data_IF_702099830351
#
_entry.id   IF_702099830351
#
_cell.length_a   1.000
_cell.length_b   1.000
_cell.length_c   1.000
_cell.angle_alpha   90.00
_cell.angle_beta   90.00
_cell.angle_gamma   90.00
#
_symmetry.space_group_name_H-M   'P 1'
#
loop_
_entity.id
_entity.type
_entity.pdbx_description
1 polymer ?
#
# COMPACT_ATOMS: atom_id res chain seq x y z
N UNK A 1 1.76 28.52 -16.88
CA UNK A 1 1.40 27.87 -15.61
C UNK A 1 1.78 26.86 -15.76
N UNK A 2 3.19 26.79 -14.45
CA UNK A 2 4.14 25.31 -14.36
C UNK A 2 3.40 24.09 -13.92
N UNK A 3 3.04 23.12 -14.71
CA UNK A 3 2.15 21.88 -14.51
C UNK A 3 3.10 21.19 -13.22
N UNK A 4 2.71 21.00 -12.31
CA UNK A 4 3.22 20.92 -10.80
C UNK A 4 3.37 18.82 -11.44
N UNK A 5 4.21 18.43 -10.89
CA UNK A 5 4.60 16.85 -11.40
C UNK A 5 4.70 16.33 -9.94
N UNK A 6 4.85 14.84 -9.94
CA UNK A 6 5.35 14.08 -8.50
C UNK A 6 6.72 13.64 -8.58
N UNK A 7 6.93 12.84 -7.93
CA UNK A 7 8.18 12.40 -7.47
C UNK A 7 8.24 10.97 -8.58
N UNK A 8 9.42 10.69 -9.18
CA UNK A 8 9.75 9.54 -10.43
C UNK A 8 9.08 7.92 -9.67
N UNK A 9 8.17 7.26 -10.42
CA UNK A 9 7.88 5.87 -9.62
C UNK A 9 7.12 5.16 -10.54
N UNK A 10 6.77 3.61 -10.55
CA UNK A 10 6.84 3.22 -11.42
C UNK A 10 4.98 2.99 -11.43
N UNK A 11 4.73 3.10 -12.89
CA UNK A 11 2.94 3.09 -12.92
C UNK A 11 2.25 1.90 -13.00
N UNK A 12 1.61 1.80 -12.51
CA UNK A 12 0.51 0.11 -12.12
C UNK A 12 0.17 -0.60 -13.20
N UNK A 13 -0.29 0.64 -14.06
CA UNK A 13 -0.86 0.45 -15.51
C UNK A 13 0.40 -0.47 -16.74
N UNK A 14 1.13 0.71 -16.73
CA UNK A 14 2.07 0.25 -18.21
C UNK A 14 3.11 0.00 -17.62
N UNK A 15 3.40 0.02 -16.26
CA UNK A 15 4.81 -0.81 -15.39
C UNK A 15 6.20 -0.14 -15.69
N UNK A 16 5.54 1.04 -16.52
CA UNK A 16 6.86 2.06 -16.63
C UNK A 16 7.24 3.21 -15.72
N UNK A 17 8.17 3.70 -15.61
CA UNK A 17 9.11 4.49 -15.05
C UNK A 17 8.43 6.16 -15.17
N UNK A 18 7.50 6.72 -14.43
CA UNK A 18 6.68 8.01 -14.94
C UNK A 18 6.96 8.92 -14.26
N UNK A 19 7.08 10.36 -14.58
CA UNK A 19 6.47 11.45 -13.57
C UNK A 19 5.52 11.90 -13.45
N UNK A 20 4.26 11.38 -12.44
CA UNK A 20 3.14 11.70 -13.12
C UNK A 20 2.52 13.34 -12.97
N UNK A 21 1.40 13.57 -13.12
CA UNK A 21 1.21 14.87 -13.58
C UNK A 21 -0.44 15.33 -12.35
N UNK A 22 -0.08 16.47 -11.79
CA UNK A 22 -1.43 16.39 -10.82
C UNK A 22 -2.05 17.20 -11.54
N UNK A 23 -3.63 16.58 -11.36
CA UNK A 23 -4.47 16.91 -11.98
C UNK A 23 -5.88 17.11 -11.17
N UNK A 24 -5.56 16.64 -10.26
CA UNK A 24 -6.53 17.35 -8.74
C UNK A 24 -6.15 17.35 -7.80
N UNK A 25 -5.25 18.65 -7.00
CA UNK A 25 -4.62 18.69 -5.37
C UNK A 25 -6.16 18.62 -4.67
N UNK A 26 -5.54 17.64 -3.52
CA UNK A 26 -6.35 17.80 -2.08
C UNK A 26 -5.63 17.66 -1.04
N UNK A 27 -6.76 18.33 0.03
CA UNK A 27 -6.47 18.67 1.28
C UNK A 27 -6.22 16.99 2.06
N UNK A 28 -7.36 16.61 2.05
CA UNK A 28 -8.14 16.05 3.07
C UNK A 28 -7.58 14.00 2.46
N UNK A 29 -7.62 14.19 0.90
CA UNK A 29 -7.77 13.33 -0.09
C UNK A 29 -6.23 13.07 -0.76
N UNK A 30 -5.62 12.10 -1.05
CA UNK A 30 -4.24 11.96 -1.99
C UNK A 30 -4.45 13.14 -3.60
N UNK A 31 -3.90 13.33 -3.74
CA UNK A 31 -4.10 14.70 -4.96
C UNK A 31 -4.12 13.37 -6.33
N UNK A 32 -4.91 13.48 -7.54
CA UNK A 32 -5.06 12.83 -8.49
C UNK A 32 -3.98 12.95 -9.29
N UNK A 33 -4.01 12.23 -9.86
CA UNK A 33 -2.98 12.23 -10.94
C UNK A 33 -2.92 11.43 -11.97
N UNK A 34 -2.09 11.83 -12.95
CA UNK A 34 -2.59 11.46 -14.28
C UNK A 34 -1.21 10.51 -15.08
N UNK A 35 -1.14 9.20 -15.72
CA UNK A 35 -0.08 8.68 -16.38
C UNK A 35 0.47 9.46 -17.25
N UNK A 36 1.12 10.02 -17.37
CA UNK A 36 1.55 10.24 -19.22
C UNK A 36 2.00 9.75 -20.54
N UNK A 37 2.18 7.99 -19.87
CA UNK A 37 2.46 7.62 -21.25
C UNK A 37 0.96 6.62 -21.42
N UNK A 38 -0.12 6.24 -20.42
CA UNK A 38 -1.16 5.76 -20.48
C UNK A 38 -2.54 6.23 -19.88
N UNK A 39 -2.20 7.50 -19.76
CA UNK A 39 -3.26 8.61 -19.36
C UNK A 39 -4.25 8.27 -18.31
N UNK A 40 -4.30 7.14 -17.70
CA UNK A 40 -4.76 6.56 -16.48
C UNK A 40 -4.76 6.97 -15.32
N UNK A 41 -5.60 7.53 -14.43
CA UNK A 41 -5.38 7.98 -13.27
C UNK A 41 -4.87 6.49 -12.14
N UNK A 42 -4.22 7.73 -11.25
CA UNK A 42 -3.29 7.08 -10.25
C UNK A 42 -3.04 8.03 -9.19
N UNK A 43 -2.48 7.43 -7.77
CA UNK A 43 -2.29 7.86 -6.77
C UNK A 43 -0.33 7.09 -6.05
N UNK A 44 -0.35 8.43 -5.66
CA UNK A 44 1.21 7.87 -4.99
C UNK A 44 0.62 6.98 -3.51
N UNK A 45 1.72 5.86 -3.71
CA UNK A 45 1.87 4.62 -2.82
C UNK A 45 1.61 5.40 -1.15
N UNK A 46 0.71 4.60 -0.57
CA UNK A 46 1.01 5.13 1.02
C UNK A 46 1.60 4.66 1.67
N UNK A 47 2.84 3.72 1.22
CA UNK A 47 3.70 2.92 2.12
C UNK A 47 4.71 3.79 2.48
N UNK A 48 5.13 4.11 3.91
CA UNK A 48 5.94 5.35 3.91
C UNK A 48 7.35 4.75 2.76
N UNK A 49 7.96 5.40 2.10
CA UNK A 49 9.53 5.38 1.91
C UNK A 49 8.87 5.18 0.62
N UNK A 50 7.83 4.45 -0.47
CA UNK A 50 7.64 4.35 -1.31
C UNK A 50 7.10 5.76 -2.33
N UNK A 51 8.08 5.24 -3.28
CA UNK A 51 7.49 6.41 -4.76
C UNK A 51 6.81 6.22 -5.93
N UNK A 52 6.35 4.74 -5.99
CA UNK A 52 4.92 3.93 -6.77
C UNK A 52 4.02 4.31 -6.48
N UNK A 53 3.59 4.00 -7.64
CA UNK A 53 1.73 4.44 -8.05
C UNK A 53 0.90 3.69 -7.40
N UNK A 54 -0.19 3.61 -6.97
CA UNK A 54 -1.20 2.90 -6.62
C UNK A 54 -2.29 3.04 -8.04
N UNK A 55 -3.46 2.44 -8.20
CA UNK A 55 -4.41 2.30 -9.20
C UNK A 55 -5.28 3.57 -8.63
N UNK A 56 -6.19 4.40 -9.68
CA UNK A 56 -7.56 4.81 -8.97
C UNK A 56 -8.77 4.08 -9.48
N UNK A 57 -9.17 3.93 -9.11
CA UNK A 57 -10.33 2.79 -8.98
C UNK A 57 -11.55 3.61 -9.38
N UNK A 58 -13.06 3.02 -9.83
CA UNK A 58 -14.08 3.61 -9.97
C UNK A 58 -14.91 3.56 -8.57
N UNK A 59 -14.40 2.88 -8.05
CA UNK A 59 -15.25 2.96 -6.72
C UNK A 59 -14.49 3.27 -5.44
N UNK A 60 -13.58 2.80 -5.59
CA UNK A 60 -12.40 2.85 -4.23
C UNK A 60 -10.66 2.90 -5.20
N UNK A 61 -10.35 3.95 -4.49
CA UNK A 61 -8.58 3.70 -4.84
C UNK A 61 -8.20 2.83 -3.93
N UNK A 62 -6.87 1.91 -4.97
CA UNK A 62 -5.61 1.44 -4.24
C UNK A 62 -5.00 2.09 -3.49
N UNK A 63 -4.65 1.64 -1.78
CA UNK A 63 -4.27 2.54 -1.12
C UNK A 63 -2.67 2.07 -1.14
N UNK A 64 -2.35 1.16 -1.70
CA UNK A 64 -0.55 0.66 -2.40
C UNK A 64 -0.88 0.30 -3.60
N UNK A 65 0.48 0.77 -3.86
CA UNK A 65 0.88 -0.41 -5.46
C UNK A 65 1.01 -1.45 -5.42
N UNK A 66 1.05 -1.92 -6.50
CA UNK A 66 1.12 -3.67 -6.40
C UNK A 66 2.44 -4.35 -5.85
N UNK A 67 3.41 -3.89 -5.98
CA UNK A 67 4.84 -3.82 -5.52
C UNK A 67 4.27 -4.53 -3.76
N UNK A 68 4.10 -3.12 -2.93
CA UNK A 68 3.50 -2.80 -1.49
C UNK A 68 2.76 -4.09 -1.34
N UNK A 69 1.59 -3.90 -1.73
CA UNK A 69 0.40 -5.21 -2.06
C UNK A 69 1.07 -6.57 -1.79
N UNK A 70 2.24 -6.99 -2.77
CA UNK A 70 2.53 -8.25 -2.64
C UNK A 70 3.43 -8.36 -1.48
N UNK A 71 4.46 -7.24 -1.06
CA UNK A 71 4.76 -7.77 0.27
C UNK A 71 4.29 -8.15 1.80
N UNK A 72 2.93 -7.66 1.40
CA UNK A 72 2.05 -7.79 2.10
C UNK A 72 1.24 -9.24 2.71
N UNK A 73 1.12 -9.75 1.56
CA UNK A 73 1.04 -10.88 0.91
C UNK A 73 2.00 -12.05 0.97
N UNK A 74 3.59 -11.61 1.13
CA UNK A 74 3.83 -12.40 1.52
C UNK A 74 4.56 -12.73 2.99
N UNK A 75 3.97 -11.84 3.43
CA UNK A 75 4.32 -11.34 5.51
C UNK A 75 3.17 -11.89 6.15
N UNK A 76 2.90 -12.94 5.92
CA UNK A 76 2.05 -13.70 7.24
C UNK A 76 3.25 -13.99 8.34
N UNK A 77 3.49 -12.96 8.42
CA UNK A 77 4.14 -13.18 10.22
C UNK A 77 3.49 -13.20 11.32
N UNK A 78 3.44 -14.58 11.86
CA UNK A 78 2.37 -14.55 13.01
C UNK A 78 2.58 -14.13 13.76
N UNK A 79 2.98 -12.88 14.38
CA UNK A 79 3.29 -11.84 15.32
C UNK A 79 1.80 -12.01 16.21
N UNK A 80 1.21 -13.44 16.59
CA UNK A 80 1.00 -13.62 18.03
C UNK A 80 2.22 -13.18 18.82
N UNK A 81 1.36 -11.84 19.23
CA UNK A 81 2.23 -10.95 20.67
C UNK A 81 1.58 -11.96 21.37
N UNK A 82 2.27 -12.78 22.22
CA UNK A 82 1.85 -13.67 23.59
C UNK A 82 2.36 -12.97 24.49
N UNK A 83 1.28 -11.97 24.95
CA UNK A 83 0.53 -11.32 25.83
C UNK A 83 0.43 -12.41 27.11
N UNK A 84 1.81 -12.54 28.10
CA UNK A 84 1.56 -13.49 29.60
C UNK A 84 0.54 -12.69 30.17
N UNK A 85 -0.86 -13.38 29.41
CA UNK A 85 -1.74 -13.79 30.74
C UNK A 85 -0.81 -14.35 31.38
N UNK A 86 -0.46 -13.65 32.68
CA UNK A 86 0.13 -14.36 34.16
C UNK A 86 -1.17 -14.71 34.49
N UNK A 87 -1.33 -16.26 34.47
CA UNK A 87 -2.49 -16.39 35.61
C UNK A 87 -2.73 -18.12 35.34
N UNK A 88 -1.95 -18.97 36.14
CA UNK A 88 -2.34 -20.57 36.53
C UNK A 88 -1.81 -21.55 35.37
N UNK A 89 -0.66 -21.81 35.74
CA UNK A 89 0.04 -23.10 35.23
C UNK A 89 -0.26 -24.33 36.34
N UNK A 90 -1.53 -24.86 35.83
CA UNK A 90 -1.96 -26.46 35.63
C UNK A 90 -2.95 -27.03 35.15
N UNK A 91 -2.57 -27.89 34.81
CA UNK A 91 -3.28 -29.04 34.34
C UNK A 91 -4.02 -29.27 32.66
N UNK A 92 -3.16 -29.42 31.79
CA UNK A 92 -3.49 -30.36 30.18
C UNK A 92 -2.31 -31.02 29.68
N UNK A 93 -1.44 -31.75 30.64
CA UNK A 93 -0.38 -32.69 30.23
C UNK A 93 -0.25 -34.03 31.32
N UNK A 94 -1.72 -34.84 31.11
CA UNK A 94 -1.64 -36.12 30.70
C UNK A 94 -1.59 -37.13 32.05
N UNK A 95 -2.79 -37.42 32.40
CA UNK A 95 -3.47 -39.52 32.05
C UNK A 95 -1.75 -40.25 31.87
N UNK A 96 -1.97 -40.77 33.35
CA UNK A 96 -2.45 -42.53 33.59
C UNK A 96 -1.33 -43.51 33.44
N UNK A 97 -0.63 -43.43 34.27
CA UNK A 97 -0.38 -45.23 34.67
C UNK A 97 -0.24 -45.50 36.00
#
# INVERSE_FOLDING_TARGET
MSQQCKSKGVCPFCLEEVQAKIIEENTLRRDKCQCPNCNRTIFICRKPGCNNYAKGGEIYDDELCPGCTSEISGMILPTVVMGIVGVVTKKLFGEED
#
